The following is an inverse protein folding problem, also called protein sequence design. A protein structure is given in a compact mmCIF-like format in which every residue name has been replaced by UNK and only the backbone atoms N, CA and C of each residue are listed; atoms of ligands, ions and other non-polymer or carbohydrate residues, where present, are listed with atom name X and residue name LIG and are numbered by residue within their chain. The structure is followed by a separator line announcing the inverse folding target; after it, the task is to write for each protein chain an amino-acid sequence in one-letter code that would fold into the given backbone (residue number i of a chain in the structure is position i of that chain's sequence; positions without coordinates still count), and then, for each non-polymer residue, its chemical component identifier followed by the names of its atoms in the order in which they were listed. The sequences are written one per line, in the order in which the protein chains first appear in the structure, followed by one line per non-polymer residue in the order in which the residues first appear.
data_IF_684622872540
#
_entry.id   IF_684622872540
#
_cell.length_a   1.000
_cell.length_b   1.000
_cell.length_c   1.000
_cell.angle_alpha   90.00
_cell.angle_beta   90.00
_cell.angle_gamma   90.00
#
_symmetry.space_group_name_H-M   'P 1'
#
loop_
_entity.id
_entity.type
_entity.pdbx_description
1 polymer ?
#
# COMPACT_ATOMS: atom_id res chain seq x y z
N UNK A 1 3.35 -7.12 -2.22
CA UNK A 1 4.03 -6.72 -4.04
C UNK A 1 2.94 -7.50 -4.69
N UNK A 2 2.80 -6.56 -5.88
CA UNK A 2 2.04 -7.48 -6.88
C UNK A 2 3.45 -8.12 -7.98
N UNK A 3 3.44 -9.04 -8.14
CA UNK A 3 3.87 -9.81 -9.03
C UNK A 3 3.60 -10.59 -10.14
N UNK A 4 4.54 -10.13 -11.62
CA UNK A 4 3.94 -10.72 -12.65
C UNK A 4 4.61 -11.70 -13.17
N UNK A 5 3.95 -13.16 -13.73
CA UNK A 5 4.82 -13.30 -14.11
C UNK A 5 4.68 -13.79 -15.66
N UNK A 6 5.80 -13.29 -16.56
CA UNK A 6 5.99 -13.47 -18.02
C UNK A 6 6.27 -15.11 -18.53
N UNK A 7 5.80 -15.51 -19.46
CA UNK A 7 5.41 -16.43 -20.55
C UNK A 7 6.15 -16.20 -21.93
N UNK A 8 7.47 -15.81 -22.48
CA UNK A 8 7.60 -15.50 -23.42
C UNK A 8 8.60 -16.21 -24.39
N UNK A 9 8.53 -17.29 -25.75
CA UNK A 9 9.36 -17.99 -25.93
C UNK A 9 9.69 -19.09 -25.42
N UNK A 10 9.30 -20.20 -24.44
CA UNK A 10 9.38 -20.80 -23.79
C UNK A 10 10.53 -20.61 -22.53
N UNK A 11 10.69 -18.85 -22.61
CA UNK A 11 11.03 -18.50 -21.21
C UNK A 11 10.37 -18.05 -19.99
N UNK A 12 10.53 -18.21 -19.21
CA UNK A 12 9.37 -17.59 -17.59
C UNK A 12 10.26 -16.66 -16.78
N UNK A 13 10.12 -15.28 -16.82
CA UNK A 13 10.49 -14.54 -15.65
C UNK A 13 9.44 -14.28 -14.77
N UNK A 14 9.74 -13.52 -13.65
CA UNK A 14 8.84 -13.41 -12.79
C UNK A 14 9.49 -11.74 -12.70
N UNK A 15 8.16 -10.59 -12.18
CA UNK A 15 9.09 -9.52 -12.15
C UNK A 15 8.49 -9.33 -10.73
N UNK A 16 8.81 -8.46 -10.03
CA UNK A 16 8.41 -7.83 -8.81
C UNK A 16 7.74 -6.28 -8.92
N UNK A 17 6.30 -5.89 -8.87
CA UNK A 17 6.53 -4.84 -8.76
C UNK A 17 5.71 -4.24 -7.64
N UNK A 18 6.88 -2.98 -7.15
CA UNK A 18 6.29 -2.05 -5.90
C UNK A 18 5.25 -1.31 -5.85
N UNK A 19 4.59 -1.28 -5.56
CA UNK A 19 3.07 -0.99 -5.54
C UNK A 19 2.98 0.22 -4.63
N UNK A 20 3.30 1.63 -4.74
CA UNK A 20 2.44 2.51 -3.73
C UNK A 20 0.91 3.01 -4.50
N UNK A 21 0.81 3.08 -3.21
CA UNK A 21 -0.80 4.43 -3.01
C UNK A 21 -0.11 5.15 -2.37
N UNK A 22 -0.38 6.47 -3.49
CA UNK A 22 -0.48 7.80 -3.16
C UNK A 22 -1.22 8.67 -3.17
N UNK A 23 -2.43 8.33 -2.95
CA UNK A 23 -4.26 8.67 -2.75
C UNK A 23 -4.59 8.72 -1.23
N UNK A 24 -3.92 8.10 -0.07
CA UNK A 24 -4.17 8.84 1.20
C UNK A 24 -4.32 10.07 1.41
N UNK A 25 -5.36 10.61 1.89
CA UNK A 25 -5.19 11.94 2.65
C UNK A 25 -5.87 12.05 4.02
N UNK A 26 -5.13 13.13 4.39
CA UNK A 26 -5.69 13.34 6.14
C UNK A 26 -6.41 14.11 6.23
N UNK A 27 -7.57 14.24 6.38
CA UNK A 27 -8.67 15.75 6.19
C UNK A 27 -9.83 15.57 5.64
N UNK A 28 -10.72 16.70 5.68
CA UNK A 28 -11.77 16.69 4.97
C UNK A 28 -11.46 17.34 3.39
N UNK A 29 -12.15 16.66 2.47
CA UNK A 29 -11.69 16.73 0.77
C UNK A 29 -12.82 17.60 0.82
N UNK A 30 -12.90 18.65 -0.49
CA UNK A 30 -14.04 19.88 -1.02
C UNK A 30 -15.45 18.96 -1.16
N UNK A 31 -15.52 17.46 -1.57
CA UNK A 31 -16.68 16.81 -1.89
C UNK A 31 -16.61 16.30 -0.15
N UNK A 32 -16.44 16.74 0.52
CA UNK A 32 -17.14 16.53 2.20
C UNK A 32 -16.64 15.02 2.58
N UNK A 33 -16.26 14.79 2.19
CA UNK A 33 -15.10 13.31 2.12
C UNK A 33 -14.05 13.47 3.66
N UNK A 34 -14.45 12.96 4.83
CA UNK A 34 -13.55 12.84 5.98
C UNK A 34 -12.64 11.50 5.95
N UNK A 35 -11.36 11.68 5.74
CA UNK A 35 -10.32 10.90 5.97
C UNK A 35 -9.32 11.22 6.90
N UNK A 36 -10.16 11.13 8.25
CA UNK A 36 -9.31 11.04 9.50
C UNK A 36 -8.31 10.49 9.80
N UNK A 37 -7.87 9.25 9.37
CA UNK A 37 -7.08 8.11 9.87
C UNK A 37 -7.08 7.38 8.21
N UNK A 38 -5.74 6.87 7.89
CA UNK A 38 -5.35 6.05 7.03
C UNK A 38 -5.38 4.95 7.60
N UNK A 39 -5.58 4.76 8.52
CA UNK A 39 -5.56 3.04 9.43
C UNK A 39 -7.09 2.99 10.07
N UNK A 40 -7.91 3.70 9.65
CA UNK A 40 -9.33 3.22 10.42
C UNK A 40 -9.60 2.20 9.61
N UNK A 41 -10.58 1.27 10.61
CA UNK A 41 -11.25 -0.10 10.35
C UNK A 41 -12.31 0.24 9.46
N UNK A 42 -11.96 -0.82 8.58
CA UNK A 42 -13.18 -0.70 7.63
C UNK A 42 -12.98 0.43 6.50
N UNK A 43 -12.07 1.67 6.70
CA UNK A 43 -12.52 2.81 5.59
C UNK A 43 -10.81 3.26 5.32
N UNK A 44 -9.73 2.62 5.96
CA UNK A 44 -8.53 3.04 6.01
C UNK A 44 -8.28 2.50 4.93
N UNK A 45 -6.80 3.36 3.80
CA UNK A 45 -5.79 2.45 3.01
C UNK A 45 -5.84 0.79 2.78
N UNK A 46 -5.15 0.20 4.18
CA UNK A 46 -5.21 -1.06 4.16
C UNK A 46 -6.64 -1.88 4.29
N UNK A 47 -7.22 -1.31 4.73
CA UNK A 47 -8.83 -1.99 4.80
C UNK A 47 -9.32 -2.05 2.90
N UNK A 48 -9.25 -0.86 2.49
CA UNK A 48 -9.96 -0.52 1.31
C UNK A 48 -8.90 -1.41 0.47
N UNK A 49 -7.43 -1.34 0.39
CA UNK A 49 -6.94 -2.15 -0.42
C UNK A 49 -7.08 -3.77 -0.10
N UNK A 50 -6.97 -4.08 0.68
CA UNK A 50 -7.34 -5.42 1.39
C UNK A 50 -8.38 -5.98 0.78
N UNK A 51 -9.50 -5.31 0.61
CA UNK A 51 -10.93 -5.48 0.00
C UNK A 51 -10.89 -5.60 -1.38
N UNK A 52 -9.96 -5.32 -2.27
CA UNK A 52 -9.47 -4.69 -3.54
C UNK A 52 -8.82 -6.07 -4.08
N UNK A 53 -7.80 -6.58 -3.02
CA UNK A 53 -7.29 -7.74 -3.55
C UNK A 53 -8.13 -8.60 -3.05
N UNK A 54 -8.77 -9.01 -2.49
CA UNK A 54 -9.84 -9.70 -1.84
C UNK A 54 -11.26 -10.37 -2.80
N UNK A 55 -11.46 -8.94 -3.65
CA UNK A 55 -12.44 -9.17 -4.87
C UNK A 55 -11.89 -9.48 -5.95
N UNK A 56 -10.81 -8.97 -6.63
CA UNK A 56 -10.04 -9.59 -7.38
C UNK A 56 -9.54 -11.26 -7.38
N UNK A 57 -8.94 -11.84 -6.25
CA UNK A 57 -9.04 -12.92 -5.99
C UNK A 57 -10.38 -14.20 -6.11
N UNK A 58 -11.33 -13.42 -5.53
CA UNK A 58 -12.68 -14.17 -5.56
C UNK A 58 -13.08 -14.04 -7.54
N UNK A 59 -12.91 -12.94 -7.86
CA UNK A 59 -13.22 -12.82 -9.78
C UNK A 59 -12.21 -13.62 -10.36
N UNK A 60 -10.83 -14.21 -9.90
CA UNK A 60 -9.75 -14.97 -10.40
C UNK A 60 -10.48 -16.31 -9.75
N UNK A 61 -11.06 -16.30 -8.62
CA UNK A 61 -11.71 -18.17 -8.46
C UNK A 61 -12.67 -18.63 -9.49
N UNK A 62 -13.38 -17.26 -9.26
CA UNK A 62 -14.99 -17.57 -10.44
C UNK A 62 -14.47 -17.50 -11.77
N UNK A 63 -13.39 -17.11 -12.45
CA UNK A 63 -13.19 -16.64 -14.11
C UNK A 63 -12.24 -17.48 -14.47
N UNK A 64 -11.22 -18.25 -13.42
CA UNK A 64 -10.09 -18.68 -13.99
C UNK A 64 -9.18 -17.36 -14.93
N UNK A 65 -9.67 -16.31 -14.58
CA UNK A 65 -8.72 -15.38 -15.43
C UNK A 65 -7.66 -14.70 -14.92
N UNK A 66 -6.65 -15.73 -14.49
CA UNK A 66 -5.85 -14.75 -13.34
C UNK A 66 -4.34 -14.70 -14.51
N UNK A 67 -4.61 -14.84 -15.72
CA UNK A 67 -3.67 -14.58 -16.45
C UNK A 67 -4.24 -14.20 -18.21
N UNK A 68 -3.64 -13.33 -18.43
CA UNK A 68 -3.86 -12.57 -20.37
C UNK A 68 -2.84 -12.87 -21.03
N UNK A 69 -3.28 -13.04 -22.74
CA UNK A 69 -2.19 -13.27 -23.04
C UNK A 69 -2.10 -12.00 -24.11
N UNK A 70 -1.04 -11.29 -24.81
CA UNK A 70 -0.46 -9.92 -25.74
C UNK A 70 0.42 -10.48 -26.16
N UNK A 71 1.07 -9.32 -26.96
CA UNK A 71 2.23 -9.18 -27.61
C UNK A 71 3.19 -8.10 -27.23
N UNK A 72 4.20 -8.19 -26.77
CA UNK A 72 5.47 -7.44 -26.18
C UNK A 72 6.38 -7.71 -26.78
N UNK A 73 6.95 -6.29 -27.54
CA UNK A 73 8.32 -6.31 -28.17
C UNK A 73 7.95 -7.66 -29.43
N UNK A 74 6.54 -7.43 -29.88
CA UNK A 74 6.45 -8.27 -31.45
C UNK A 74 6.39 -9.51 -30.90
N UNK A 75 6.68 -9.88 -29.70
CA UNK A 75 6.34 -11.70 -29.26
C UNK A 75 4.99 -12.03 -28.69
N UNK A 76 4.26 -12.81 -28.90
CA UNK A 76 3.53 -13.54 -27.86
C UNK A 76 3.93 -13.84 -26.52
N UNK A 77 3.14 -13.17 -25.63
CA UNK A 77 3.66 -13.45 -24.04
C UNK A 77 2.19 -13.30 -23.26
N UNK A 78 2.56 -14.26 -22.58
CA UNK A 78 1.33 -14.45 -21.69
C UNK A 78 1.71 -14.05 -20.30
N UNK A 79 1.22 -13.61 -19.91
CA UNK A 79 1.21 -12.60 -18.21
C UNK A 79 0.32 -13.23 -17.60
N UNK A 80 0.89 -13.73 -16.32
CA UNK A 80 0.00 -14.39 -14.88
C UNK A 80 0.40 -13.25 -13.76
N UNK A 81 -0.98 -12.76 -12.97
CA UNK A 81 -0.81 -12.47 -11.72
C UNK A 81 -0.64 -12.96 -10.78
N UNK A 82 0.00 -12.12 -9.52
CA UNK A 82 -0.31 -12.89 -8.32
C UNK A 82 0.14 -11.93 -6.66
N UNK A 83 -0.48 -12.28 -5.79
CA UNK A 83 -0.05 -11.67 -4.41
C UNK A 83 1.07 -11.93 -3.70
N UNK A 84 2.19 -11.49 -3.45
CA UNK A 84 3.14 -12.03 -2.36
C UNK A 84 3.82 -11.07 -1.62
N UNK A 85 3.54 -11.47 -0.52
CA UNK A 85 3.90 -10.74 0.47
C UNK A 85 5.29 -10.06 0.24
N UNK A 86 5.55 -9.32 0.80
CA UNK A 86 6.79 -8.37 0.83
C UNK A 86 7.83 -9.08 1.54
N UNK A 87 9.25 -9.81 1.11
CA UNK A 87 9.45 -10.66 1.87
C UNK A 87 9.86 -10.20 3.16
N UNK A 88 10.50 -8.90 3.41
CA UNK A 88 10.76 -8.36 5.06
C UNK A 88 9.63 -8.30 5.65
N UNK A 89 8.57 -8.04 5.51
CA UNK A 89 7.27 -7.64 6.38
C UNK A 89 7.14 -8.92 6.22
N UNK A 90 7.00 -10.38 5.48
CA UNK A 90 6.59 -11.82 5.76
C UNK A 90 7.34 -12.26 6.98
N UNK A 91 8.82 -12.13 6.74
CA UNK A 91 9.75 -12.72 7.34
C UNK A 91 9.73 -12.36 9.17
N UNK A 92 9.41 -10.73 9.20
CA UNK A 92 9.30 -10.26 10.74
C UNK A 92 7.91 -10.63 11.11
N UNK A 93 6.88 -10.59 10.28
CA UNK A 93 5.14 -10.85 10.88
C UNK A 93 5.51 -12.76 11.40
N UNK A 94 6.29 -13.28 10.13
CA UNK A 94 6.17 -14.81 11.34
C UNK A 94 7.08 -14.94 12.11
N UNK A 95 8.04 -14.03 12.45
CA UNK A 95 8.84 -14.10 13.39
C UNK A 95 8.21 -13.80 14.77
N UNK A 96 7.66 -12.76 14.15
CA UNK A 96 7.11 -12.05 16.00
C UNK A 96 5.86 -12.74 15.81
N UNK A 97 4.74 -14.17 15.03
CA UNK A 97 3.98 -14.61 15.27
C UNK A 97 4.15 -16.18 16.14
N UNK A 98 5.68 -16.40 15.90
CA UNK A 98 6.43 -17.25 16.66
C UNK A 98 6.54 -17.10 17.70
N UNK A 99 6.97 -16.15 18.11
CA UNK A 99 7.24 -15.07 19.68
C UNK A 99 5.76 -15.17 20.33
N UNK A 100 4.78 -14.88 19.73
CA UNK A 100 3.76 -15.19 20.67
C UNK A 100 2.72 -13.83 21.61
N UNK A 101 3.49 -13.05 21.50
CA UNK A 101 3.80 -11.95 22.30
C UNK A 101 3.15 -10.54 21.57
N UNK A 102 3.30 -9.18 21.81
CA UNK A 102 2.66 -8.21 21.01
C UNK A 102 3.07 -7.98 19.82
N UNK A 103 1.75 -8.35 18.70
CA UNK A 103 2.53 -8.10 17.30
C UNK A 103 2.54 -9.87 16.87
N UNK A 104 1.88 -10.53 17.67
CA UNK A 104 1.20 -12.15 16.97
C UNK A 104 0.59 -12.48 15.94
N UNK A 105 -0.06 -11.16 16.08
CA UNK A 105 -1.57 -11.09 15.09
C UNK A 105 -1.24 -10.91 13.29
N UNK A 106 -0.57 -10.00 13.73
CA UNK A 106 0.01 -9.19 12.34
C UNK A 106 -0.34 -9.82 11.35
N UNK A 107 0.60 -11.32 11.29
CA UNK A 107 0.78 -12.16 9.94
C UNK A 107 -0.65 -12.27 9.80
N UNK A 108 -1.95 -12.68 10.44
CA UNK A 108 -3.27 -12.95 10.28
C UNK A 108 -3.36 -11.46 9.55
N UNK A 109 -3.20 -10.67 10.47
CA UNK A 109 -4.18 -9.31 10.09
C UNK A 109 -3.32 -8.69 8.33
N UNK A 110 -1.94 -9.11 8.03
CA UNK A 110 -1.60 -8.13 7.16
C UNK A 110 -1.78 -9.66 5.65
N UNK A 111 -2.36 -10.40 5.94
CA UNK A 111 -2.41 -11.17 4.67
C UNK A 111 -3.17 -11.27 3.81
N UNK A 112 -4.25 -10.03 3.50
CA UNK A 112 -4.93 -9.24 2.73
C UNK A 112 -4.40 -7.76 2.37
N UNK A 113 -3.14 -7.46 3.08
CA UNK A 113 -2.26 -6.27 2.51
C UNK A 113 -1.29 -6.59 1.88
N UNK A 114 -1.52 -7.59 0.88
CA UNK A 114 -0.16 -8.04 -0.12
C UNK A 114 -0.07 -7.21 -1.31
N UNK A 115 -1.43 -6.51 -1.79
CA UNK A 115 -1.51 -5.62 -3.33
C UNK A 115 -0.61 -4.30 -3.06
N UNK A 116 -0.83 -3.50 -2.02
CA UNK A 116 0.22 -2.48 -1.47
C UNK A 116 1.34 -2.68 -0.72
N UNK A 117 2.53 -1.90 -1.40
CA UNK A 117 3.44 -2.22 -0.62
C UNK A 117 3.71 -1.09 0.43
N UNK A 118 3.49 0.18 -0.28
CA UNK A 118 3.24 1.37 0.93
C UNK A 118 2.30 2.43 0.45
N UNK A 119 1.84 3.08 1.32
CA UNK A 119 0.93 3.97 1.02
C UNK A 119 1.72 4.95 1.56
N UNK A 120 1.78 6.48 0.86
CA UNK A 120 2.13 7.56 1.21
C UNK A 120 0.88 8.50 1.73
N UNK A 121 1.11 9.30 2.31
CA UNK A 121 -0.04 9.85 2.82
C UNK A 121 0.30 11.59 3.37
N UNK A 122 -0.69 12.23 2.70
CA UNK A 122 -0.57 13.53 2.36
C UNK A 122 -1.48 14.19 3.19
N UNK A 123 -0.59 15.68 3.94
CA UNK A 123 -1.72 16.19 4.70
C UNK A 123 -2.17 17.00 3.51
N UNK A 124 -3.78 17.19 4.28
CA UNK A 124 -4.69 17.25 3.23
C UNK A 124 -6.47 17.90 3.88
N UNK A 125 -6.32 19.42 3.95
CA UNK A 125 -7.08 20.15 4.78
C UNK A 125 -7.55 21.24 3.70
N UNK A 126 -9.02 20.99 2.54
CA UNK A 126 -8.96 21.59 1.75
C UNK A 126 -9.62 23.54 2.22
N UNK A 127 -10.70 22.77 3.19
CA UNK A 127 -11.58 23.77 4.26
C UNK A 127 -10.32 24.30 4.81
N UNK A 128 -9.48 24.43 4.84
CA UNK A 128 -8.49 24.75 6.53
C UNK A 128 -7.56 26.37 5.19
N UNK A 129 -6.93 25.88 3.83
CA UNK A 129 -6.68 26.55 3.15
C UNK A 129 -6.92 27.89 3.57
N UNK A 130 -7.63 28.20 3.22
CA UNK A 130 -8.22 29.49 3.27
C UNK A 130 -7.96 31.04 4.76
N UNK A 131 -7.71 30.39 5.68
CA UNK A 131 -7.77 30.47 7.18
C UNK A 131 -6.24 30.66 7.99
N UNK A 132 -5.20 29.73 7.65
CA UNK A 132 -3.72 30.20 8.68
C UNK A 132 -2.91 29.30 8.41
N UNK A 133 -2.01 29.57 6.80
CA UNK A 133 -0.94 28.89 6.16
C UNK A 133 0.31 27.73 7.35
N UNK A 134 0.63 28.49 7.81
CA UNK A 134 1.96 28.12 8.77
C UNK A 134 1.48 26.88 9.77
N UNK A 135 -0.03 27.15 10.62
CA UNK A 135 -0.61 26.17 11.22
C UNK A 135 -0.79 24.64 10.90
N UNK A 136 -1.00 24.70 9.80
CA UNK A 136 -1.96 23.82 9.06
C UNK A 136 -0.82 22.84 8.00
N UNK A 137 0.20 23.18 7.84
CA UNK A 137 1.37 21.98 7.58
C UNK A 137 1.55 21.18 9.36
N UNK A 138 1.70 22.13 9.89
CA UNK A 138 2.45 21.33 11.07
C UNK A 138 1.44 20.51 11.62
N UNK A 139 0.18 20.86 12.29
CA UNK A 139 -1.04 19.81 12.92
C UNK A 139 -0.78 18.54 11.57
N UNK A 140 -1.42 18.97 9.96
CA UNK A 140 -1.38 17.74 10.05
C UNK A 140 -0.44 16.48 9.65
N UNK A 141 0.93 17.49 9.74
CA UNK A 141 2.49 16.80 9.49
C UNK A 141 2.42 16.04 10.97
N UNK A 142 1.96 16.36 11.86
CA UNK A 142 1.81 15.67 13.50
C UNK A 142 1.13 14.74 13.42
N UNK A 143 -0.80 14.90 12.85
CA UNK A 143 -1.73 13.69 12.26
C UNK A 143 -1.01 12.58 12.03
N UNK A 144 -0.19 12.71 10.69
CA UNK A 144 0.52 11.59 10.21
C UNK A 144 1.67 11.37 10.91
N UNK A 145 2.72 12.13 11.25
CA UNK A 145 3.29 11.65 12.45
C UNK A 145 3.10 10.51 13.29
N UNK A 146 2.16 10.60 13.89
CA UNK A 146 1.46 9.93 14.72
C UNK A 146 1.05 8.03 14.38
N UNK A 147 0.84 8.01 13.37
CA UNK A 147 0.56 6.59 12.47
C UNK A 147 1.76 6.02 11.99
N UNK A 148 2.70 7.10 11.18
CA UNK A 148 4.09 6.67 10.35
C UNK A 148 4.78 6.49 11.13
N UNK A 149 4.98 7.03 12.21
CA UNK A 149 5.98 6.54 13.04
C UNK A 149 6.03 5.19 13.99
N UNK A 150 5.12 4.86 14.40
CA UNK A 150 4.24 4.10 15.12
C UNK A 150 4.60 2.46 14.43
N UNK A 151 4.76 1.14 15.15
CA UNK A 151 5.22 0.35 14.60
C UNK A 151 3.15 -0.85 14.75
N UNK A 152 3.03 -1.32 13.67
CA UNK A 152 3.95 -1.67 12.87
C UNK A 152 3.70 -0.49 10.97
N UNK A 153 2.93 0.66 11.36
CA UNK A 153 2.30 1.20 10.33
C UNK A 153 3.74 1.77 9.70
N UNK A 154 5.01 2.18 10.66
CA UNK A 154 6.25 2.57 10.01
C UNK A 154 6.86 1.88 8.84
N UNK A 155 6.01 0.78 8.70
CA UNK A 155 6.82 -0.60 7.88
C UNK A 155 6.11 -0.17 6.33
N UNK A 156 5.21 0.22 6.90
CA UNK A 156 4.09 0.66 5.24
C UNK A 156 3.39 1.93 4.92
N UNK A 157 3.30 2.82 5.89
CA UNK A 157 3.00 4.33 5.83
C UNK A 157 4.22 5.19 5.51
N UNK A 158 4.53 5.81 4.53
CA UNK A 158 5.01 6.97 4.56
C UNK A 158 4.26 8.54 4.62
N UNK A 159 5.15 9.10 5.41
CA UNK A 159 4.55 10.61 5.80
C UNK A 159 4.82 11.74 4.51
N UNK A 160 4.32 12.28 4.00
CA UNK A 160 4.48 12.90 2.88
C UNK A 160 5.63 14.54 3.67
N UNK A 161 7.04 14.78 3.47
CA UNK A 161 7.56 15.69 3.72
C UNK A 161 8.21 16.80 3.28
N UNK A 162 8.24 18.22 3.11
CA UNK A 162 8.50 18.74 1.83
C UNK A 162 10.50 18.85 2.26
N UNK A 163 10.92 18.10 3.10
CA UNK A 163 12.48 18.53 2.96
C UNK A 163 12.99 16.63 2.72
N UNK A 164 12.01 15.30 2.63
CA UNK A 164 11.79 14.29 1.96
C UNK A 164 12.85 14.34 0.48
N UNK A 165 12.93 15.89 -0.14
CA UNK A 165 13.36 16.06 -1.50
C UNK A 165 14.77 16.20 -1.48
N UNK A 166 15.52 16.33 -0.08
CA UNK A 166 16.42 17.20 0.23
C UNK A 166 17.63 15.91 0.40
N UNK A 167 16.86 14.72 0.05
CA UNK A 167 18.38 13.34 0.29
C UNK A 167 18.92 13.27 -1.12
N UNK A 168 19.55 14.52 -1.60
CA UNK A 168 20.71 13.94 -1.69
C UNK A 168 21.77 12.90 -1.68
N UNK A 169 21.97 12.12 -2.01
CA UNK A 169 23.05 11.18 -2.31
C UNK A 169 23.87 11.32 -2.42
N UNK A 170 24.74 11.59 -1.26
CA UNK A 170 26.42 11.53 -1.50
C UNK A 170 26.95 10.68 -1.42
#
# INVERSE_FOLDING_TARGET
MLTATIEQDGKKRVEQIFVVDAHSHLGQDVDGATMMNPLAPGVGTFDFWGNVQGRIKADWEKTGEQSFTTTINGKFTKLSWSFTPYPFTDNLYSALQKIGKRHSDLKEKSKFYAFIDQGVVFPFQDVFRAKLPEALYRASNINVSRFTTRFPFAMKLLKYNKNLMKFKFK
#
